data_IF_526507071854
#
_entry.id   IF_526507071854
#
_cell.length_a   1.000
_cell.length_b   1.000
_cell.length_c   1.000
_cell.angle_alpha   90.00
_cell.angle_beta   90.00
_cell.angle_gamma   90.00
#
_symmetry.space_group_name_H-M   'P 1'
#
loop_
_entity.id
_entity.type
_entity.pdbx_description
1 polymer ?
#
# COMPACT_ATOMS: atom_id res chain seq x y z
N UNK A 1 43.57 -35.40 3.27
CA UNK A 1 42.51 -35.00 4.12
C UNK A 1 41.37 -35.42 3.96
N UNK A 2 40.47 -35.81 5.29
CA UNK A 2 39.10 -37.09 5.14
C UNK A 2 38.29 -35.81 4.72
N UNK A 3 37.40 -35.99 3.81
CA UNK A 3 35.96 -35.46 3.91
C UNK A 3 35.49 -34.87 4.79
N UNK A 4 35.66 -35.28 5.98
CA UNK A 4 34.51 -35.08 7.20
C UNK A 4 35.58 -34.18 7.61
N UNK A 5 36.43 -34.09 7.67
CA UNK A 5 37.27 -32.67 8.32
C UNK A 5 36.76 -31.51 7.34
N UNK A 6 36.62 -32.01 6.14
CA UNK A 6 36.14 -30.36 5.71
C UNK A 6 35.20 -30.37 5.72
N UNK A 7 33.91 -31.31 5.87
CA UNK A 7 32.55 -30.73 6.46
C UNK A 7 32.37 -30.36 7.77
N UNK A 8 33.35 -30.44 9.02
CA UNK A 8 33.39 -29.61 9.75
C UNK A 8 33.90 -28.40 9.95
N UNK A 9 35.14 -28.15 8.97
CA UNK A 9 36.17 -26.70 8.48
C UNK A 9 34.35 -26.01 8.82
N UNK A 10 33.93 -26.84 6.92
CA UNK A 10 33.09 -25.34 6.78
C UNK A 10 31.47 -25.18 7.21
N UNK A 11 31.16 -26.01 8.28
CA UNK A 11 30.18 -25.41 9.23
C UNK A 11 30.85 -24.64 10.55
N UNK A 12 32.05 -24.66 11.10
CA UNK A 12 32.56 -23.97 11.67
C UNK A 12 32.71 -22.46 11.11
N UNK A 13 33.34 -22.22 10.09
CA UNK A 13 33.13 -21.13 9.18
C UNK A 13 31.87 -20.37 8.82
N UNK A 14 31.17 -21.55 9.02
CA UNK A 14 29.31 -20.94 8.35
C UNK A 14 28.75 -20.32 9.64
N UNK A 15 29.53 -20.46 10.87
CA UNK A 15 28.65 -20.57 12.15
C UNK A 15 29.56 -19.29 12.64
N UNK A 16 30.87 -19.35 12.10
CA UNK A 16 31.57 -18.39 12.75
C UNK A 16 30.99 -16.73 11.82
N UNK A 17 30.97 -16.92 10.53
CA UNK A 17 30.01 -15.91 9.80
C UNK A 17 28.67 -15.71 10.14
N UNK A 18 28.24 -16.45 10.71
CA UNK A 18 26.71 -16.25 11.32
C UNK A 18 26.64 -15.47 12.47
N UNK A 19 27.52 -15.91 13.38
CA UNK A 19 27.51 -15.02 14.87
C UNK A 19 28.06 -13.39 14.08
N UNK A 20 29.44 -13.46 13.50
CA UNK A 20 29.67 -11.85 13.17
C UNK A 20 28.82 -11.33 12.38
N UNK A 21 28.35 -12.00 11.67
CA UNK A 21 26.77 -11.14 11.27
C UNK A 21 26.48 -10.44 12.00
N UNK A 22 25.53 -11.51 13.46
CA UNK A 22 24.52 -11.24 14.24
C UNK A 22 25.05 -9.83 14.96
N UNK A 23 26.21 -10.14 15.66
CA UNK A 23 26.88 -9.55 15.89
C UNK A 23 27.51 -7.71 15.56
N UNK A 24 27.57 -7.78 14.49
CA UNK A 24 26.87 -6.36 13.47
C UNK A 24 26.13 -5.95 13.36
N UNK A 25 24.53 -7.15 13.50
CA UNK A 25 23.40 -6.11 13.22
C UNK A 25 22.77 -5.64 15.31
N UNK A 26 23.58 -6.05 16.01
CA UNK A 26 23.29 -6.40 17.22
C UNK A 26 24.05 -4.92 17.47
N UNK A 27 25.23 -4.37 17.36
CA UNK A 27 25.55 -3.01 17.28
C UNK A 27 25.36 -1.85 16.95
N UNK A 28 24.41 -2.49 15.59
CA UNK A 28 24.04 -1.11 15.08
C UNK A 28 22.60 -0.79 15.31
N UNK A 29 22.07 -1.89 15.17
CA UNK A 29 20.68 -1.74 16.32
C UNK A 29 20.76 -0.75 17.54
N UNK A 30 21.94 -1.02 18.62
CA UNK A 30 21.72 -0.51 19.66
C UNK A 30 22.33 1.01 19.67
N UNK A 31 22.88 1.61 18.57
CA UNK A 31 23.36 2.93 17.90
C UNK A 31 22.22 4.04 18.39
N UNK A 32 21.98 4.72 19.76
CA UNK A 32 21.02 5.57 19.77
C UNK A 32 20.73 6.61 18.85
N UNK A 33 21.79 7.03 17.45
CA UNK A 33 20.85 7.86 16.48
C UNK A 33 20.84 6.82 15.53
N UNK A 34 20.20 5.37 15.45
CA UNK A 34 19.97 4.90 14.18
C UNK A 34 18.50 4.59 15.10
N UNK A 35 17.33 5.71 14.39
CA UNK A 35 15.86 5.72 14.73
C UNK A 35 15.10 4.01 14.84
N UNK A 36 14.10 3.51 15.64
CA UNK A 36 13.71 2.37 15.58
C UNK A 36 12.70 2.55 15.06
N UNK A 37 11.97 3.45 14.87
CA UNK A 37 10.16 3.79 14.39
C UNK A 37 9.97 5.46 13.42
N UNK A 38 9.14 4.95 12.94
CA UNK A 38 8.61 6.47 12.38
C UNK A 38 8.19 7.63 13.19
N UNK A 39 8.11 7.10 13.97
CA UNK A 39 7.61 8.59 15.38
C UNK A 39 8.73 9.24 16.24
N UNK A 40 9.75 8.17 15.91
CA UNK A 40 10.87 8.96 16.57
C UNK A 40 11.25 9.97 15.51
N UNK A 41 10.75 9.78 14.34
CA UNK A 41 11.11 11.01 13.14
C UNK A 41 10.72 12.63 13.50
N UNK A 42 9.61 12.62 13.91
CA UNK A 42 8.52 13.59 14.29
C UNK A 42 9.34 14.76 14.83
N UNK A 43 9.11 15.97 13.84
CA UNK A 43 9.80 17.17 14.27
C UNK A 43 11.37 17.30 13.76
N UNK A 44 11.89 16.37 12.66
CA UNK A 44 13.22 16.49 12.91
C UNK A 44 13.57 16.67 11.05
N UNK A 45 14.41 17.61 11.03
CA UNK A 45 14.77 17.75 9.88
C UNK A 45 15.32 16.80 9.22
N UNK A 46 14.88 16.33 7.43
CA UNK A 46 16.03 15.60 6.78
C UNK A 46 17.12 16.43 5.95
N UNK A 47 18.38 16.60 6.01
CA UNK A 47 19.59 16.65 5.74
C UNK A 47 19.73 16.56 4.35
N UNK A 48 19.79 14.49 4.33
CA UNK A 48 20.21 13.78 3.11
C UNK A 48 19.61 13.03 2.68
N UNK A 49 19.09 12.39 1.76
CA UNK A 49 18.56 11.09 1.10
C UNK A 49 19.78 10.13 0.02
N UNK A 50 19.96 8.94 1.07
CA UNK A 50 21.00 8.25 0.48
C UNK A 50 19.97 7.01 -0.31
N UNK A 51 20.09 7.04 -1.43
CA UNK A 51 19.56 5.55 -2.15
C UNK A 51 20.42 4.31 -1.48
N UNK A 52 19.97 3.28 -0.97
CA UNK A 52 20.56 1.87 -1.07
C UNK A 52 20.78 1.17 -2.01
N UNK A 53 21.50 0.93 -3.21
CA UNK A 53 21.43 0.38 -4.16
C UNK A 53 21.48 -0.75 -4.31
N UNK A 54 21.94 -1.49 -2.79
CA UNK A 54 21.93 -2.91 -3.01
C UNK A 54 20.68 -3.28 -1.98
N UNK A 55 19.69 -2.70 -1.77
CA UNK A 55 18.87 -2.90 -0.95
C UNK A 55 16.89 -1.79 -1.75
N UNK A 56 16.60 -3.23 -2.86
CA UNK A 56 15.78 -2.28 -3.53
C UNK A 56 14.85 -1.09 -2.99
N UNK A 57 14.02 0.00 -3.43
CA UNK A 57 13.06 0.63 -2.54
C UNK A 57 13.48 1.09 -1.64
N UNK A 58 14.83 1.11 -0.87
CA UNK A 58 15.12 1.69 0.59
C UNK A 58 15.77 2.88 0.09
N UNK A 59 16.02 4.04 1.24
CA UNK A 59 16.72 4.86 1.37
C UNK A 59 17.19 5.13 2.65
N UNK A 60 18.17 5.84 2.97
CA UNK A 60 18.63 6.25 4.12
C UNK A 60 18.17 7.62 4.80
N UNK A 61 17.43 8.04 5.14
CA UNK A 61 17.43 9.32 5.60
C UNK A 61 18.24 10.08 6.52
N UNK A 62 19.04 10.92 6.36
CA UNK A 62 19.46 11.89 7.57
C UNK A 62 19.30 12.26 8.01
N UNK A 63 18.95 12.79 9.48
CA UNK A 63 18.23 14.25 9.59
C UNK A 63 19.48 15.52 10.31
N UNK A 64 19.00 16.58 10.65
CA UNK A 64 20.26 17.23 10.57
C UNK A 64 20.90 17.56 12.07
N UNK A 65 20.16 16.39 13.01
CA UNK A 65 20.97 16.29 14.80
C UNK A 65 21.63 15.31 14.29
N UNK A 66 21.89 14.83 13.29
CA UNK A 66 23.09 13.61 12.77
C UNK A 66 22.16 12.05 13.12
N UNK A 67 20.87 12.16 13.09
CA UNK A 67 20.26 10.68 13.42
C UNK A 67 20.00 10.39 11.97
N UNK A 68 19.53 8.38 11.57
CA UNK A 68 19.46 8.37 10.69
C UNK A 68 18.07 7.60 10.91
N UNK A 69 17.62 7.15 9.79
CA UNK A 69 16.31 6.16 9.45
C UNK A 69 16.70 5.71 8.30
N UNK A 70 16.75 4.25 7.79
CA UNK A 70 15.90 3.66 6.80
C UNK A 70 15.06 3.62 6.74
N UNK A 71 14.09 3.97 5.50
CA UNK A 71 12.91 4.13 5.14
C UNK A 71 12.28 3.28 3.42
N UNK A 72 11.64 3.20 3.16
CA UNK A 72 10.95 2.52 2.07
C UNK A 72 10.80 3.71 0.96
N UNK A 73 11.54 3.58 0.10
CA UNK A 73 11.60 4.46 -0.99
C UNK A 73 10.02 5.27 -1.89
N UNK A 74 10.02 6.16 -1.75
CA UNK A 74 8.56 6.92 -2.39
C UNK A 74 7.90 6.06 -3.18
N UNK A 75 6.57 5.38 -3.00
CA UNK A 75 5.97 4.70 -4.17
C UNK A 75 5.03 5.46 -4.59
N UNK A 76 5.68 5.83 -5.87
CA UNK A 76 4.29 6.69 -6.96
C UNK A 76 3.18 5.35 -7.38
N UNK A 77 2.95 4.43 -6.65
CA UNK A 77 1.59 3.70 -7.57
C UNK A 77 0.19 4.25 -7.21
N UNK A 78 -0.30 4.67 -8.25
CA UNK A 78 -1.68 5.33 -8.14
C UNK A 78 -2.50 5.23 -7.24
N UNK A 79 -2.74 3.81 -6.58
CA UNK A 79 -3.60 3.45 -5.51
C UNK A 79 -3.17 3.47 -3.97
N UNK A 80 -1.97 3.51 -3.95
CA UNK A 80 -0.82 3.89 -3.03
C UNK A 80 -0.66 5.36 -2.81
N UNK A 81 -0.89 6.04 -3.65
CA UNK A 81 -0.77 7.80 -3.94
C UNK A 81 -2.44 8.04 -2.86
N UNK A 82 -4.03 7.40 -3.69
CA UNK A 82 -4.50 8.24 -3.08
C UNK A 82 -4.80 7.88 -2.06
N UNK A 83 -4.82 6.49 -1.54
CA UNK A 83 -4.97 5.96 -0.09
C UNK A 83 -3.80 7.06 0.87
N UNK A 84 -2.78 7.17 0.43
CA UNK A 84 -1.81 8.18 1.33
C UNK A 84 -2.30 9.61 1.38
N UNK A 85 -2.86 10.01 0.33
CA UNK A 85 -3.06 11.15 0.60
C UNK A 85 -4.80 11.35 0.92
N UNK A 86 -5.42 10.45 1.06
CA UNK A 86 -6.56 10.50 1.86
C UNK A 86 -6.49 10.51 3.42
N UNK A 87 -5.54 9.52 4.01
CA UNK A 87 -4.75 8.96 5.25
C UNK A 87 -3.94 10.71 5.93
N UNK A 88 -3.46 11.42 5.13
CA UNK A 88 -3.16 12.65 5.69
C UNK A 88 -4.30 13.18 5.63
N UNK A 89 -5.33 13.90 4.98
CA UNK A 89 -5.93 14.48 5.07
C UNK A 89 -6.36 15.81 6.40
N UNK A 90 -6.66 14.51 8.04
CA UNK A 90 -6.40 15.41 8.94
C UNK A 90 -5.41 16.19 9.18
N UNK A 91 -4.30 16.14 8.83
CA UNK A 91 -2.81 17.11 9.09
C UNK A 91 -3.02 17.80 7.90
N UNK A 92 -3.01 17.60 6.92
CA UNK A 92 -2.96 18.69 5.29
C UNK A 92 -4.28 19.83 5.16
N UNK A 93 -5.79 19.00 5.25
CA UNK A 93 -7.21 19.81 4.89
C UNK A 93 -6.84 21.40 5.19
N UNK A 94 -6.60 22.04 6.20
CA UNK A 94 -6.44 23.13 6.61
C UNK A 94 -5.67 23.54 6.00
N UNK A 95 -4.26 23.27 5.34
CA UNK A 95 -3.54 23.91 4.31
C UNK A 95 -3.97 23.63 2.92
N UNK A 96 -4.65 23.28 2.34
CA UNK A 96 -4.95 22.55 1.06
C UNK A 96 -6.52 21.60 0.99
N UNK A 97 -7.38 22.95 1.45
CA UNK A 97 -8.70 22.21 1.11
C UNK A 97 -9.23 22.55 0.28
N UNK A 98 -8.62 23.21 -1.31
CA UNK A 98 -9.17 23.08 -2.08
C UNK A 98 -8.72 21.95 -2.96
N UNK A 99 -7.75 21.59 -2.91
CA UNK A 99 -7.01 20.06 -3.51
C UNK A 99 -7.83 19.11 -2.61
N UNK A 100 -8.58 18.71 -1.56
CA UNK A 100 -9.46 18.09 -1.06
C UNK A 100 -10.56 18.04 -1.35
N UNK A 101 -11.05 19.29 -1.60
CA UNK A 101 -12.49 19.90 -2.43
C UNK A 101 -12.23 19.45 -3.73
N UNK A 102 -11.71 19.27 -4.81
CA UNK A 102 -11.49 18.94 -5.91
C UNK A 102 -10.93 17.16 -6.15
N UNK A 103 -10.60 16.82 -4.90
CA UNK A 103 -10.71 15.33 -5.10
C UNK A 103 -11.73 15.01 -4.54
N UNK A 104 -12.74 15.17 -4.07
CA UNK A 104 -13.76 15.31 -3.53
C UNK A 104 -15.48 15.00 -4.66
N UNK A 105 -14.89 16.35 -5.56
CA UNK A 105 -15.75 16.34 -6.76
C UNK A 105 -15.14 15.44 -7.57
N UNK A 106 -14.09 14.95 -8.03
CA UNK A 106 -13.47 14.02 -8.89
C UNK A 106 -13.91 12.62 -8.54
N UNK A 107 -14.25 12.23 -6.92
CA UNK A 107 -14.09 10.78 -6.38
C UNK A 107 -15.64 11.00 -6.82
N UNK A 108 -16.85 12.14 -6.64
CA UNK A 108 -18.06 11.85 -6.92
C UNK A 108 -18.14 11.24 -8.48
N UNK A 109 -17.46 12.14 -9.06
CA UNK A 109 -18.06 11.91 -10.57
C UNK A 109 -17.14 10.44 -11.13
N UNK A 110 -16.09 9.90 -10.89
CA UNK A 110 -15.72 8.34 -10.89
C UNK A 110 -16.72 7.57 -9.82
N UNK A 111 -17.19 7.72 -8.65
CA UNK A 111 -18.26 6.63 -8.10
C UNK A 111 -19.70 6.63 -9.43
N UNK A 112 -19.92 7.86 -9.87
CA UNK A 112 -20.94 8.15 -10.46
C UNK A 112 -21.37 7.44 -12.06
N UNK A 113 -19.55 7.49 -12.74
CA UNK A 113 -19.65 6.62 -14.06
C UNK A 113 -19.19 5.53 -13.59
N UNK A 114 -18.87 5.02 -12.56
CA UNK A 114 -18.50 3.33 -12.23
C UNK A 114 -20.38 2.79 -11.97
N UNK A 115 -21.08 3.39 -11.44
CA UNK A 115 -22.85 2.99 -10.96
C UNK A 115 -23.08 3.12 -12.53
N UNK A 116 -23.06 4.12 -13.38
CA UNK A 116 -23.48 4.12 -14.30
C UNK A 116 -22.91 3.01 -15.66
N UNK A 117 -21.70 2.72 -15.86
CA UNK A 117 -21.16 1.63 -16.38
C UNK A 117 -21.71 0.55 -15.82
N UNK A 118 -21.70 0.18 -14.78
CA UNK A 118 -22.36 -1.10 -13.96
C UNK A 118 -23.32 -1.56 -14.54
N UNK A 119 -24.43 -0.61 -14.08
CA UNK A 119 -25.81 -0.73 -14.78
C UNK A 119 -26.06 -0.79 -16.58
N UNK A 120 -25.18 -0.67 -17.40
CA UNK A 120 -24.96 -0.87 -18.98
C UNK A 120 -24.46 -2.08 -19.05
N UNK A 121 -23.35 -2.29 -18.13
CA UNK A 121 -23.29 -3.95 -18.21
C UNK A 121 -24.28 -4.55 -17.72
N UNK A 122 -25.04 -4.60 -16.52
CA UNK A 122 -26.05 -5.49 -16.22
C UNK A 122 -27.25 -5.65 -17.32
N UNK A 123 -27.79 -4.41 -17.76
CA UNK A 123 -28.73 -4.45 -18.78
C UNK A 123 -28.28 -4.87 -19.78
N UNK A 124 -27.07 -5.02 -20.58
CA UNK A 124 -26.70 -5.79 -21.76
C UNK A 124 -26.61 -7.36 -21.29
N UNK A 125 -26.41 -7.65 -20.38
CA UNK A 125 -25.97 -8.89 -19.96
C UNK A 125 -27.38 -9.68 -19.78
N UNK A 126 -28.70 -8.67 -19.31
CA UNK A 126 -30.29 -9.51 -19.21
C UNK A 126 -30.52 -9.59 -21.00
N UNK A 127 -30.49 -8.28 -21.56
CA UNK A 127 -30.73 -8.46 -23.22
C UNK A 127 -30.33 -9.23 -23.69
N UNK A 128 -28.91 -9.71 -23.15
CA UNK A 128 -28.28 -10.85 -24.68
C UNK A 128 -29.09 -12.12 -24.06
N UNK A 129 -29.10 -12.39 -22.67
CA UNK A 129 -29.40 -13.42 -22.11
C UNK A 129 -31.14 -13.85 -22.12
N UNK A 130 -32.17 -13.11 -22.18
CA UNK A 130 -33.42 -13.13 -22.05
C UNK A 130 -34.36 -13.64 -22.90
N UNK A 131 -33.58 -13.82 -24.26
CA UNK A 131 -34.43 -14.62 -24.75
C UNK A 131 -33.95 -16.76 -24.51
N UNK A 132 -32.90 -16.34 -24.40
CA UNK A 132 -32.48 -18.21 -23.94
C UNK A 132 -32.43 -18.32 -22.95
N UNK A 133 -32.96 -17.43 -22.17
CA UNK A 133 -33.16 -18.46 -20.94
C UNK A 133 -34.79 -17.43 -20.33
N UNK A 134 -35.88 -18.10 -20.89
CA UNK A 134 -37.11 -18.01 -20.26
C UNK A 134 -37.40 -17.24 -18.75
N UNK A 135 -36.60 -18.14 -17.87
CA UNK A 135 -36.83 -18.23 -16.80
C UNK A 135 -36.31 -16.85 -16.21
N UNK A 136 -35.17 -16.32 -16.48
CA UNK A 136 -34.72 -14.63 -16.50
C UNK A 136 -35.94 -13.84 -16.91
N UNK A 137 -36.53 -13.80 -17.64
CA UNK A 137 -37.31 -13.25 -17.91
C UNK A 137 -38.89 -13.15 -16.71
N UNK A 138 -38.91 -14.81 -16.78
CA UNK A 138 -40.00 -14.69 -15.39
C UNK A 138 -39.95 -13.77 -14.12
N UNK A 139 -38.50 -14.38 -13.55
CA UNK A 139 -38.09 -13.45 -12.13
C UNK A 139 -38.11 -12.59 -12.06
N UNK A 140 -37.44 -11.30 -13.62
CA UNK A 140 -37.38 -10.34 -14.13
C UNK A 140 -39.51 -9.20 -13.44
N UNK A 141 -40.22 -10.01 -14.20
CA UNK A 141 -41.37 -9.27 -14.47
C UNK A 141 -41.51 -9.95 -12.61
N UNK A 142 -41.72 -10.77 -12.11
CA UNK A 142 -41.75 -11.21 -10.70
C UNK A 142 -41.11 -10.23 -9.85
N UNK A 143 -39.96 -9.52 -10.17
CA UNK A 143 -39.25 -8.38 -9.56
C UNK A 143 -40.16 -7.38 -9.56
N UNK A 144 -40.31 -6.71 -10.94
CA UNK A 144 -41.11 -6.11 -11.34
C UNK A 144 -42.53 -5.69 -10.25
N UNK A 145 -43.25 -6.74 -10.13
CA UNK A 145 -44.14 -6.79 -9.48
C UNK A 145 -44.31 -6.49 -8.03
N UNK A 146 -42.91 -7.12 -7.67
CA UNK A 146 -42.71 -6.95 -6.11
C UNK A 146 -42.74 -5.47 -5.77
N UNK A 147 -42.18 -4.93 -6.62
CA UNK A 147 -41.46 -3.29 -6.53
C UNK A 147 -42.54 -2.55 -6.44
N UNK A 148 -43.60 -2.38 -7.32
CA UNK A 148 -44.83 -2.20 -7.66
C UNK A 148 -45.51 -2.16 -6.24
N UNK A 149 -45.93 -3.53 -5.72
CA UNK A 149 -46.64 -3.89 -4.47
C UNK A 149 -45.78 -3.25 -3.46
N UNK A 150 -44.74 -3.12 -2.87
CA UNK A 150 -43.96 -2.00 -1.84
C UNK A 150 -43.68 -0.93 -2.29
N UNK A 151 -44.85 0.00 -2.51
CA UNK A 151 -44.66 1.58 -2.88
C UNK A 151 -46.33 1.83 -2.17
N UNK A 152 -47.07 1.06 -1.74
CA UNK A 152 -48.11 1.23 -1.28
C UNK A 152 -48.12 0.69 0.59
#
# INVERSE_FOLDING_TARGET
>A
MSSEKIDKQMIEARKAKWDANQAKVAFLQALPWILGSWEETIGRTIEQVIPIPEVSHSVALVFTDGSMIVAPHPISEPQTLTKGFLAGRGALESRHADTFATYDLLDRHDKAASRTARLHNILGAIRNNVDQIPELKAHLRALVHEWETKQE
#
